data_IF_985787680640
#
_entry.id   IF_985787680640
#
_cell.length_a   1.000
_cell.length_b   1.000
_cell.length_c   1.000
_cell.angle_alpha   90.00
_cell.angle_beta   90.00
_cell.angle_gamma   90.00
#
_symmetry.space_group_name_H-M   'P 1'
#
loop_
_entity.id
_entity.type
_entity.pdbx_description
1 polymer ?
#
# COMPACT_ATOMS: atom_id res chain seq x y z
N UNK A 1 -1.17 -13.56 12.57
CA UNK A 1 0.01 -13.16 11.25
C UNK A 1 1.07 -12.44 11.75
N UNK A 2 1.93 -12.61 11.06
CA UNK A 2 3.44 -12.07 11.30
C UNK A 2 3.71 -10.99 10.73
N UNK A 3 4.03 -9.65 11.22
CA UNK A 3 4.30 -8.95 10.19
C UNK A 3 5.13 -9.09 8.97
N UNK A 4 5.86 -9.61 8.59
CA UNK A 4 5.86 -10.58 7.66
C UNK A 4 5.15 -10.83 6.70
N UNK A 5 4.18 -12.04 6.64
CA UNK A 5 2.87 -11.98 5.91
C UNK A 5 2.17 -11.16 5.87
N UNK A 6 1.53 -10.33 6.41
CA UNK A 6 0.86 -8.44 6.62
C UNK A 6 1.64 -7.88 5.62
N UNK A 7 3.09 -7.65 5.57
CA UNK A 7 3.76 -6.70 4.22
C UNK A 7 3.56 -7.73 2.82
N UNK A 8 3.85 -8.89 3.54
CA UNK A 8 3.76 -9.87 1.26
C UNK A 8 2.37 -9.71 0.94
N UNK A 9 1.45 -9.85 1.88
CA UNK A 9 0.34 -9.83 1.27
C UNK A 9 -0.20 -8.17 0.83
N UNK A 10 0.08 -7.22 1.36
CA UNK A 10 -0.28 -5.77 1.67
C UNK A 10 0.44 -5.59 -0.29
N UNK A 11 1.59 -6.17 -0.22
CA UNK A 11 2.99 -6.08 -0.93
C UNK A 11 2.26 -6.70 -2.90
N UNK A 12 1.74 -7.98 -2.74
CA UNK A 12 1.42 -8.59 -3.82
C UNK A 12 0.02 -8.15 -4.21
N UNK A 13 -1.26 -7.94 -2.86
CA UNK A 13 -2.35 -7.59 -3.73
C UNK A 13 -2.84 -5.71 -3.97
N UNK A 14 -1.85 -5.57 -3.47
CA UNK A 14 -2.21 -3.55 -3.09
C UNK A 14 -1.49 -2.87 -3.49
N UNK A 15 0.13 -3.14 -3.92
CA UNK A 15 0.89 -2.63 -4.43
C UNK A 15 1.24 -3.12 -5.50
N UNK A 16 1.69 -1.85 -6.82
CA UNK A 16 2.24 -2.50 -8.35
C UNK A 16 3.88 -2.34 -8.25
N UNK A 17 4.16 -3.23 -9.22
CA UNK A 17 5.48 -3.09 -9.81
C UNK A 17 5.98 -1.59 -9.33
N UNK A 18 5.55 -0.73 -9.75
CA UNK A 18 6.35 0.87 -9.60
C UNK A 18 5.96 0.91 -8.29
N UNK A 19 5.93 0.27 -7.34
CA UNK A 19 5.61 1.11 -5.87
C UNK A 19 4.21 1.83 -5.46
N UNK A 20 3.42 2.05 -6.36
CA UNK A 20 2.16 2.93 -6.05
C UNK A 20 1.14 2.03 -5.54
N UNK A 21 0.20 2.48 -4.82
CA UNK A 21 -1.31 1.86 -4.23
C UNK A 21 -2.07 1.68 -5.33
N UNK A 22 -2.30 0.36 -5.71
CA UNK A 22 -3.61 0.01 -6.52
C UNK A 22 -4.91 0.94 -6.51
N UNK A 23 -5.44 1.22 -6.99
CA UNK A 23 -6.11 1.86 -7.58
C UNK A 23 -7.58 1.42 -6.96
N UNK A 24 -8.68 1.81 -6.32
CA UNK A 24 -9.81 0.94 -5.56
C UNK A 24 -10.41 0.18 -7.06
N UNK A 25 -10.23 0.57 -8.22
CA UNK A 25 -11.00 0.29 -8.98
C UNK A 25 -10.65 -0.91 -9.52
N UNK A 26 -9.38 -1.43 -9.15
CA UNK A 26 -8.93 -2.52 -9.25
C UNK A 26 -8.69 -3.79 -7.93
N UNK A 27 -9.86 -3.41 -6.62
CA UNK A 27 -10.05 -4.21 -5.61
C UNK A 27 -11.64 -4.09 -6.00
N UNK A 28 -12.15 -4.04 -6.16
CA UNK A 28 -13.78 -4.19 -6.45
C UNK A 28 -14.23 -4.99 -5.48
N UNK A 29 -13.26 -5.94 -4.92
CA UNK A 29 -14.27 -6.87 -3.84
C UNK A 29 -14.07 -5.98 -2.73
N UNK A 30 -13.75 -5.23 -2.36
CA UNK A 30 -13.58 -4.21 -0.84
C UNK A 30 -13.96 -2.98 -1.01
N UNK A 31 -15.13 -2.85 0.18
CA UNK A 31 -15.72 -1.51 0.74
C UNK A 31 -14.78 -0.20 1.24
N UNK A 32 -15.20 0.19 0.44
CA UNK A 32 -15.08 1.63 0.77
C UNK A 32 -14.16 1.75 1.91
N UNK A 33 -14.60 1.66 3.35
CA UNK A 33 -13.98 1.83 4.40
C UNK A 33 -12.66 1.03 4.52
N UNK A 34 -12.86 -0.58 3.96
CA UNK A 34 -11.85 -0.86 3.82
C UNK A 34 -10.58 -1.00 3.48
N UNK A 35 -10.61 -0.46 1.89
CA UNK A 35 -9.64 0.00 1.10
C UNK A 35 -9.43 0.96 1.54
N UNK A 36 -9.49 1.91 2.24
CA UNK A 36 -8.93 3.12 2.71
C UNK A 36 -8.56 2.93 4.43
N UNK A 37 -9.14 2.00 5.16
CA UNK A 37 -7.64 1.34 6.37
C UNK A 37 -7.05 0.71 5.47
N UNK A 38 -6.48 0.06 4.74
CA UNK A 38 -5.66 -0.71 3.81
C UNK A 38 -4.51 0.47 3.42
N UNK A 39 -5.48 1.40 2.83
CA UNK A 39 -4.97 2.90 2.34
C UNK A 39 -3.91 3.27 3.00
N UNK A 40 -4.44 3.47 4.69
CA UNK A 40 -3.89 4.41 5.81
C UNK A 40 -2.60 3.22 6.26
N UNK A 41 -2.60 1.74 6.32
CA UNK A 41 -1.68 0.92 6.62
C UNK A 41 -0.30 1.25 5.97
N UNK A 42 -0.76 0.65 4.56
CA UNK A 42 0.38 0.91 3.67
C UNK A 42 0.97 1.77 4.03
N UNK A 43 0.72 3.25 4.32
CA UNK A 43 0.99 4.49 4.45
C UNK A 43 2.00 4.56 5.59
N UNK A 44 1.65 4.06 6.87
CA UNK A 44 2.44 3.98 7.82
C UNK A 44 3.63 3.20 8.03
N UNK A 45 3.28 1.95 7.04
CA UNK A 45 4.08 0.54 7.27
C UNK A 45 5.58 1.17 6.24
N UNK A 46 5.08 2.41 5.20
CA UNK A 46 6.08 3.09 4.34
C UNK A 46 6.77 4.32 5.59
N UNK A 47 6.04 4.96 6.03
CA UNK A 47 6.61 6.14 7.04
C UNK A 47 8.04 4.97 8.15
N UNK A 48 7.28 3.94 8.55
CA UNK A 48 8.29 2.94 9.03
C UNK A 48 9.63 2.21 8.48
N UNK A 49 9.62 2.60 7.14
CA UNK A 49 10.66 2.16 6.29
C UNK A 49 10.34 0.60 6.03
N UNK A 50 9.11 -0.13 6.35
CA UNK A 50 9.17 -1.09 6.14
C UNK A 50 8.32 -2.04 4.75
N UNK A 51 8.23 -0.59 3.83
CA UNK A 51 7.74 -0.74 2.56
C UNK A 51 8.34 0.35 1.90
N UNK A 52 8.38 -0.27 0.43
CA UNK A 52 9.18 0.60 -0.69
C UNK A 52 8.02 1.69 -0.99
N UNK A 53 8.52 3.31 -0.81
CA UNK A 53 7.35 4.36 -1.34
C UNK A 53 8.20 4.52 -3.34
N UNK A 54 6.98 4.44 -4.07
CA UNK A 54 7.30 4.99 -5.48
C UNK A 54 8.24 6.42 -5.69
N UNK A 55 9.28 6.45 -6.61
CA UNK A 55 9.81 7.84 -6.93
C UNK A 55 9.10 8.45 -7.34
N UNK A 56 7.80 8.40 -8.03
CA UNK A 56 6.93 9.62 -8.48
C UNK A 56 6.24 10.14 -6.76
N UNK A 57 6.44 9.26 -6.10
CA UNK A 57 5.04 9.98 -4.70
C UNK A 57 6.29 10.69 -3.57
N UNK A 58 8.21 10.29 -3.76
CA UNK A 58 9.20 11.11 -3.25
C UNK A 58 9.00 12.36 -3.82
N UNK A 59 9.28 12.75 -5.43
CA UNK A 59 8.80 13.71 -6.08
C UNK A 59 7.52 14.46 -5.82
N UNK A 60 6.62 14.08 -5.59
CA UNK A 60 5.49 15.00 -4.89
C UNK A 60 5.20 15.81 -3.30
N UNK A 61 6.66 15.36 -2.46
CA UNK A 61 6.69 15.41 -0.89
C UNK A 61 7.89 16.46 -1.42
N UNK A 62 8.56 16.31 -1.72
CA UNK A 62 9.91 17.18 -2.08
C UNK A 62 9.14 18.10 -3.02
#
# INVERSE_FOLDING_TARGET
MSIFTTINLLKTNFITKSNQIKHKKCNTKLAKSQYTYIRKLILQYRSLGLLSISNKQIWNIL
#
